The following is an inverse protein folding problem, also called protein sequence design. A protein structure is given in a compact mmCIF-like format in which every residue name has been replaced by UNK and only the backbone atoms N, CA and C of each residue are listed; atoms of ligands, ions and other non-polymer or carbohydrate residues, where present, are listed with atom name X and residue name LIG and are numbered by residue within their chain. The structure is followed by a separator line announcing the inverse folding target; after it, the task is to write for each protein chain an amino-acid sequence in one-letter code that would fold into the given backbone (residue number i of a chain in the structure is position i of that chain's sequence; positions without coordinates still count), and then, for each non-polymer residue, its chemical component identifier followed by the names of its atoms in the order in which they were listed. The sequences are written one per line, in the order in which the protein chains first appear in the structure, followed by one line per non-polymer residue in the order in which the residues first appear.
data_IF_511655179888
#
_entry.id   IF_511655179888
#
_cell.length_a   1.000
_cell.length_b   1.000
_cell.length_c   1.000
_cell.angle_alpha   90.00
_cell.angle_beta   90.00
_cell.angle_gamma   90.00
#
_symmetry.space_group_name_H-M   'P 1'
#
loop_
_entity.id
_entity.type
_entity.pdbx_description
1 polymer ?
#
# COMPACT_ATOMS: atom_id res chain seq x y z
N UNK A 1 17.97 54.54 -11.92
CA UNK A 1 19.48 54.37 -10.92
C UNK A 1 19.01 53.49 -9.72
N UNK A 2 19.73 53.03 -9.71
CA UNK A 2 20.39 51.66 -8.38
C UNK A 2 19.23 51.20 -7.41
N UNK A 3 19.93 49.85 -7.59
CA UNK A 3 19.80 48.75 -6.43
C UNK A 3 18.63 47.84 -6.32
N UNK A 4 18.51 46.26 -6.58
CA UNK A 4 18.10 45.59 -5.36
C UNK A 4 18.50 45.34 -3.87
N UNK A 5 18.06 44.49 -2.87
CA UNK A 5 18.59 43.47 -3.09
C UNK A 5 17.62 42.39 -2.38
N UNK A 6 17.82 41.08 -2.44
CA UNK A 6 17.48 39.75 -0.84
C UNK A 6 15.79 39.69 -0.85
N UNK A 7 15.77 38.11 -0.54
CA UNK A 7 16.06 36.69 -0.49
C UNK A 7 15.31 35.92 -1.41
N UNK A 8 15.85 35.33 -2.06
CA UNK A 8 16.01 33.58 -1.60
C UNK A 8 14.95 32.87 -1.17
N UNK A 9 14.50 31.76 -1.71
CA UNK A 9 15.20 30.20 -2.16
C UNK A 9 13.82 29.08 -2.17
N UNK A 10 13.40 28.43 -3.29
CA UNK A 10 14.38 26.72 -3.31
C UNK A 10 13.31 26.50 -4.41
N UNK A 11 14.36 26.09 -5.97
CA UNK A 11 13.74 25.24 -6.82
C UNK A 11 14.54 24.45 -6.87
N UNK A 12 14.11 23.35 -7.38
CA UNK A 12 14.51 21.73 -7.80
C UNK A 12 14.77 21.98 -8.66
N UNK A 13 16.31 21.55 -8.50
CA UNK A 13 17.84 21.20 -9.40
C UNK A 13 17.60 20.16 -9.95
N UNK A 14 16.54 19.63 -11.38
CA UNK A 14 16.88 18.55 -11.93
C UNK A 14 18.59 18.91 -12.67
N UNK A 15 19.20 17.66 -11.80
CA UNK A 15 20.44 17.76 -12.21
C UNK A 15 20.82 16.88 -13.63
N UNK A 16 20.66 17.79 -14.89
CA UNK A 16 21.39 17.07 -15.82
C UNK A 16 22.59 16.34 -15.61
N UNK A 17 23.09 15.57 -16.56
CA UNK A 17 24.40 14.79 -15.78
C UNK A 17 25.23 15.96 -16.93
N UNK A 18 25.92 16.34 -15.80
CA UNK A 18 27.07 17.65 -16.18
C UNK A 18 27.51 17.28 -17.28
N UNK A 19 27.52 18.54 -18.37
CA UNK A 19 28.76 18.22 -19.55
C UNK A 19 29.89 18.33 -19.41
N UNK A 20 30.98 17.37 -19.53
CA UNK A 20 32.06 17.36 -19.38
C UNK A 20 32.95 18.37 -19.68
N UNK A 21 33.47 19.41 -18.44
CA UNK A 21 34.08 20.39 -18.63
C UNK A 21 35.42 20.13 -19.56
N UNK A 22 35.74 20.40 -20.89
CA UNK A 22 36.64 20.69 -21.68
C UNK A 22 37.59 20.68 -21.03
N UNK A 23 38.75 19.41 -20.83
CA UNK A 23 39.94 19.51 -20.13
C UNK A 23 41.04 20.35 -21.09
N UNK A 24 41.16 21.52 -20.68
CA UNK A 24 42.11 21.78 -20.74
C UNK A 24 43.16 21.00 -20.62
N UNK A 25 44.14 20.76 -21.41
CA UNK A 25 45.51 20.10 -21.50
C UNK A 25 46.25 20.74 -20.72
N UNK A 26 46.98 21.10 -19.63
CA UNK A 26 47.79 21.63 -18.98
C UNK A 26 48.95 20.97 -19.59
N UNK A 27 50.04 21.92 -20.12
CA UNK A 27 51.17 21.72 -20.36
C UNK A 27 52.41 20.63 -19.86
N UNK A 28 52.71 19.88 -19.82
CA UNK A 28 53.55 19.12 -19.62
C UNK A 28 54.75 19.83 -18.39
N UNK A 29 54.62 19.83 -17.47
CA UNK A 29 55.30 20.79 -16.28
C UNK A 29 54.47 21.00 -15.09
N UNK A 30 53.54 21.54 -14.80
CA UNK A 30 52.97 21.65 -13.91
C UNK A 30 52.52 20.63 -12.68
N UNK A 31 53.38 20.77 -11.40
CA UNK A 31 53.23 19.98 -10.51
C UNK A 31 51.77 19.95 -9.96
N UNK A 32 51.09 19.39 -10.52
CA UNK A 32 49.95 18.53 -9.63
C UNK A 32 49.20 18.69 -8.45
N UNK A 33 48.83 19.87 -7.43
CA UNK A 33 48.41 19.55 -6.00
C UNK A 33 48.55 18.64 -5.73
N UNK A 34 48.99 18.07 -4.57
CA UNK A 34 48.37 16.73 -4.03
C UNK A 34 46.85 16.69 -3.31
N UNK A 35 46.37 17.56 -3.01
CA UNK A 35 45.06 17.50 -2.27
C UNK A 35 44.15 17.05 -3.81
N UNK A 36 44.78 17.49 -5.46
CA UNK A 36 43.77 16.89 -6.26
C UNK A 36 44.21 15.66 -6.69
N UNK A 37 45.12 14.93 -6.15
CA UNK A 37 45.63 13.38 -6.27
C UNK A 37 44.59 12.85 -5.40
N UNK A 38 44.90 13.40 -4.00
CA UNK A 38 44.36 12.90 -2.54
C UNK A 38 42.60 12.71 -3.05
N UNK A 39 42.08 13.38 -4.03
CA UNK A 39 40.58 13.47 -4.35
C UNK A 39 40.01 12.75 -5.32
N UNK A 40 41.19 12.31 -6.35
CA UNK A 40 41.33 11.66 -7.29
C UNK A 40 40.86 9.99 -6.65
N UNK A 41 42.03 9.44 -6.25
CA UNK A 41 41.75 8.43 -5.35
C UNK A 41 40.56 8.67 -4.65
N UNK A 42 40.25 9.12 -3.47
CA UNK A 42 39.04 8.78 -2.93
C UNK A 42 37.64 8.90 -3.72
N UNK A 43 37.50 9.56 -4.92
CA UNK A 43 36.43 9.56 -6.25
C UNK A 43 36.36 7.72 -6.50
N UNK A 44 37.85 7.40 -6.88
CA UNK A 44 38.18 6.73 -8.04
C UNK A 44 37.74 5.18 -6.57
N UNK A 45 38.31 5.32 -5.51
CA UNK A 45 37.74 4.22 -4.34
C UNK A 45 35.97 3.83 -4.45
N UNK A 46 35.34 5.80 -4.34
CA UNK A 46 34.47 5.64 -4.15
C UNK A 46 33.26 5.34 -5.61
N UNK A 47 34.09 5.16 -6.33
CA UNK A 47 33.39 4.46 -8.05
C UNK A 47 33.05 3.56 -7.64
N UNK A 48 34.56 2.83 -7.18
CA UNK A 48 34.68 0.66 -7.15
C UNK A 48 33.24 0.42 -5.93
N UNK A 49 33.71 1.25 -4.94
CA UNK A 49 32.78 0.98 -3.95
C UNK A 49 31.34 1.16 -4.75
N UNK A 50 30.75 1.73 -5.35
CA UNK A 50 29.50 2.00 -5.37
C UNK A 50 29.40 1.08 -7.06
N UNK A 51 30.27 0.76 -7.69
CA UNK A 51 29.95 -0.41 -8.86
C UNK A 51 30.18 -1.57 -8.01
N UNK A 52 30.50 -1.78 -7.08
CA UNK A 52 30.40 -3.66 -6.13
C UNK A 52 29.08 -3.41 -5.71
N UNK A 53 28.63 -2.21 -5.00
CA UNK A 53 27.35 -2.53 -4.60
C UNK A 53 26.30 -2.60 -5.57
N UNK A 54 26.22 -1.81 -6.66
CA UNK A 54 25.99 -1.79 -8.06
C UNK A 54 25.32 -3.65 -8.76
N UNK A 55 26.90 -3.90 -8.66
CA UNK A 55 26.77 -5.58 -8.59
C UNK A 55 25.98 -6.38 -8.03
N UNK A 56 26.70 -6.16 -6.50
CA UNK A 56 25.97 -7.23 -5.88
C UNK A 56 24.34 -7.13 -6.08
N UNK A 57 23.92 -5.66 -5.55
CA UNK A 57 22.45 -5.59 -5.65
C UNK A 57 21.59 -5.92 -6.98
N UNK A 58 22.46 -5.88 -8.00
CA UNK A 58 21.70 -6.69 -9.24
C UNK A 58 21.58 -8.32 -9.17
N UNK A 59 23.09 -8.88 -8.69
CA UNK A 59 22.31 -10.09 -8.37
C UNK A 59 21.28 -10.54 -7.57
N UNK A 60 20.91 -9.64 -5.93
CA UNK A 60 20.00 -10.29 -5.58
C UNK A 60 19.23 -10.04 -6.25
N UNK A 61 18.89 -8.71 -6.94
CA UNK A 61 17.58 -8.59 -7.52
C UNK A 61 17.24 -9.61 -8.35
N UNK A 62 18.21 -9.96 -9.29
CA UNK A 62 17.89 -11.37 -9.97
C UNK A 62 16.99 -12.53 -9.25
N UNK A 63 18.12 -12.85 -7.98
CA UNK A 63 17.48 -13.66 -7.46
C UNK A 63 16.68 -13.46 -6.47
N UNK A 64 15.61 -12.37 -6.26
CA UNK A 64 14.45 -11.86 -5.56
C UNK A 64 13.57 -12.01 -6.57
N UNK A 65 13.58 -11.60 -7.83
CA UNK A 65 12.66 -11.69 -8.91
C UNK A 65 12.17 -13.12 -9.34
N UNK A 66 13.36 -14.24 -9.13
CA UNK A 66 12.98 -15.98 -9.73
C UNK A 66 12.49 -16.36 -7.72
N UNK A 67 12.29 -15.61 -6.68
CA UNK A 67 11.67 -15.62 -6.05
C UNK A 67 10.33 -15.20 -6.00
N UNK A 68 10.12 -14.11 -6.50
CA UNK A 68 8.99 -13.15 -6.54
C UNK A 68 7.84 -14.48 -7.59
N UNK A 69 8.39 -14.52 -8.71
CA UNK A 69 7.74 -15.17 -9.61
C UNK A 69 7.17 -16.56 -9.15
N UNK A 70 8.09 -17.45 -8.21
CA UNK A 70 7.39 -18.57 -7.78
C UNK A 70 6.56 -18.35 -6.74
N UNK A 71 6.91 -17.66 -5.78
CA UNK A 71 5.70 -17.20 -4.56
C UNK A 71 4.53 -16.60 -5.29
N UNK A 72 4.56 -15.74 -6.40
CA UNK A 72 3.45 -15.79 -7.23
C UNK A 72 2.36 -16.63 -7.97
N UNK A 73 3.03 -17.44 -8.58
CA UNK A 73 2.79 -19.07 -8.93
C UNK A 73 1.76 -19.43 -8.08
N UNK A 74 2.57 -19.62 -6.55
CA UNK A 74 2.14 -20.42 -5.59
C UNK A 74 0.94 -20.08 -4.82
N UNK A 75 0.37 -18.85 -5.03
CA UNK A 75 -0.43 -17.90 -4.76
C UNK A 75 -1.66 -18.36 -5.19
N UNK A 76 -1.06 -17.88 -6.60
CA UNK A 76 -2.41 -17.92 -7.48
C UNK A 76 -3.08 -19.51 -7.40
N UNK A 77 -2.02 -20.32 -7.89
CA UNK A 77 -2.33 -21.65 -7.48
C UNK A 77 -3.18 -22.14 -6.10
N UNK A 78 -2.78 -21.57 -4.68
CA UNK A 78 -3.09 -22.07 -3.48
C UNK A 78 -5.13 -21.09 -3.66
N UNK A 79 -5.36 -19.80 -4.11
CA UNK A 79 -6.21 -19.13 -4.19
C UNK A 79 -6.93 -20.09 -4.86
N UNK A 80 -6.84 -20.57 -6.63
CA UNK A 80 -7.43 -21.52 -7.13
C UNK A 80 -8.30 -22.59 -6.50
N UNK A 81 -7.15 -23.29 -5.69
CA UNK A 81 -7.60 -24.88 -4.75
C UNK A 81 -8.47 -24.03 -3.99
N UNK A 82 -8.30 -22.96 -2.94
CA UNK A 82 -9.54 -22.99 -2.16
C UNK A 82 -10.84 -22.00 -2.94
N UNK A 83 -10.95 -22.08 -3.89
CA UNK A 83 -12.00 -21.50 -4.36
C UNK A 83 -12.48 -22.79 -4.95
N UNK A 84 -12.00 -23.71 -5.69
CA UNK A 84 -12.75 -25.01 -6.28
C UNK A 84 -12.57 -26.26 -4.86
N UNK A 85 -12.16 -25.92 -3.84
CA UNK A 85 -12.75 -26.60 -2.40
C UNK A 85 -13.84 -26.76 -1.83
N UNK A 86 -13.75 -25.04 -1.83
CA UNK A 86 -15.22 -24.34 -1.61
C UNK A 86 -16.33 -25.40 -2.11
N UNK A 87 -16.54 -25.05 -3.36
CA UNK A 87 -17.28 -25.32 -4.19
C UNK A 87 -17.28 -27.01 -4.16
N UNK A 88 -16.22 -27.86 -4.09
CA UNK A 88 -16.69 -29.33 -3.72
C UNK A 88 -17.42 -29.59 -2.57
N UNK A 89 -16.97 -28.67 -1.24
CA UNK A 89 -17.22 -28.71 -0.23
C UNK A 89 -18.77 -28.21 -0.27
N UNK A 90 -19.43 -27.59 -0.95
CA UNK A 90 -20.72 -26.57 -1.37
C UNK A 90 -21.58 -28.11 -1.59
N UNK A 91 -20.86 -28.69 -2.90
CA UNK A 91 -22.18 -30.09 -3.59
C UNK A 91 -21.91 -31.12 -2.84
N UNK A 92 -21.12 -31.74 -1.75
CA UNK A 92 -21.25 -32.64 -1.15
C UNK A 92 -21.83 -32.66 0.25
N UNK A 93 -21.57 -31.60 0.69
CA UNK A 93 -23.03 -30.94 1.65
C UNK A 93 -24.28 -31.55 1.05
N UNK A 94 -24.43 -30.68 0.11
CA UNK A 94 -25.74 -30.74 -0.46
C UNK A 94 -26.11 -32.36 -1.14
N UNK A 95 -25.34 -33.17 -1.56
CA UNK A 95 -25.46 -34.46 -2.16
C UNK A 95 -25.65 -35.00 -0.60
N UNK A 96 -25.07 -35.55 0.66
CA UNK A 96 -25.52 -35.44 1.89
C UNK A 96 -26.55 -35.04 2.17
N UNK A 97 -27.63 -34.41 1.52
CA UNK A 97 -28.67 -33.45 2.29
C UNK A 97 -28.71 -32.63 3.52
N UNK A 98 -27.46 -32.33 3.64
CA UNK A 98 -26.80 -31.16 4.12
C UNK A 98 -26.49 -30.06 4.13
N UNK A 99 -26.32 -28.58 4.63
CA UNK A 99 -25.78 -27.61 4.07
C UNK A 99 -24.42 -27.39 4.41
N UNK A 100 -23.60 -26.32 3.63
CA UNK A 100 -22.05 -26.26 3.95
C UNK A 100 -22.30 -24.12 4.57
N UNK A 101 -21.91 -24.68 5.92
CA UNK A 101 -21.91 -23.25 6.47
C UNK A 101 -20.05 -22.56 6.34
N UNK A 102 -20.34 -21.62 5.46
CA UNK A 102 -18.83 -21.10 5.45
C UNK A 102 -18.06 -20.67 6.31
N UNK A 103 -17.06 -20.51 7.00
CA UNK A 103 -16.15 -19.96 8.17
C UNK A 103 -16.65 -18.58 7.91
N UNK A 104 -16.51 -17.75 9.11
CA UNK A 104 -16.38 -16.29 9.15
C UNK A 104 -15.35 -15.81 8.78
N UNK A 105 -15.79 -14.60 8.08
CA UNK A 105 -14.61 -13.71 7.39
C UNK A 105 -13.55 -13.56 8.46
N UNK A 106 -12.26 -13.33 8.43
CA UNK A 106 -11.41 -12.12 9.23
C UNK A 106 -10.80 -11.30 8.78
N UNK A 107 -11.30 -11.22 7.79
CA UNK A 107 -11.06 -9.73 6.54
C UNK A 107 -11.99 -8.19 6.56
N UNK A 108 -11.72 -7.45 7.32
CA UNK A 108 -12.62 -6.30 6.61
C UNK A 108 -12.46 -5.49 5.68
N UNK A 109 -13.25 -4.59 5.07
CA UNK A 109 -12.64 -3.30 4.66
C UNK A 109 -13.71 -2.24 4.87
N UNK A 110 -13.10 -1.01 5.56
CA UNK A 110 -14.24 -0.16 6.08
C UNK A 110 -13.40 1.09 5.36
N UNK A 111 -14.70 1.86 4.70
CA UNK A 111 -14.84 3.26 3.49
C UNK A 111 -15.70 4.12 5.12
N UNK A 112 -15.31 5.48 4.87
CA UNK A 112 -15.84 6.61 5.69
C UNK A 112 -16.61 7.16 4.61
N UNK A 113 -17.92 7.21 4.50
CA UNK A 113 -18.96 7.64 4.04
C UNK A 113 -19.41 9.26 4.27
N UNK A 114 -19.78 9.61 5.37
CA UNK A 114 -19.89 10.74 6.17
C UNK A 114 -18.95 11.44 6.27
N UNK A 115 -19.02 13.10 6.36
CA UNK A 115 -18.30 14.18 6.95
C UNK A 115 -17.86 14.50 8.54
N UNK A 116 -17.00 15.40 9.24
CA UNK A 116 -16.91 15.64 10.21
C UNK A 116 -17.82 16.10 11.24
N UNK A 117 -18.89 17.14 9.87
CA UNK A 117 -20.22 17.90 11.08
C UNK A 117 -20.81 17.05 11.75
N UNK A 118 -20.98 17.91 13.25
CA UNK A 118 -22.09 17.21 14.27
C UNK A 118 -21.86 15.82 14.51
N UNK A 119 -20.97 15.19 14.75
CA UNK A 119 -20.26 14.02 15.03
C UNK A 119 -20.17 14.36 16.57
N UNK A 120 -20.09 13.42 17.61
CA UNK A 120 -19.58 13.41 18.96
C UNK A 120 -18.25 12.87 18.98
N UNK A 121 -17.92 13.74 20.20
CA UNK A 121 -16.08 13.30 20.06
C UNK A 121 -15.64 12.08 20.11
N UNK A 122 -16.81 10.96 20.50
CA UNK A 122 -16.01 9.68 21.26
C UNK A 122 -15.98 9.43 19.68
N UNK A 123 -16.55 9.00 18.96
CA UNK A 123 -16.70 8.79 17.37
C UNK A 123 -16.02 9.68 16.69
N UNK A 124 -15.87 10.53 16.59
CA UNK A 124 -14.67 11.19 16.32
C UNK A 124 -13.33 10.84 16.45
N UNK A 125 -12.80 10.48 17.68
CA UNK A 125 -11.70 9.68 17.66
C UNK A 125 -11.53 8.52 17.29
N UNK A 126 -13.01 7.67 17.69
CA UNK A 126 -12.72 6.16 17.26
C UNK A 126 -12.37 6.45 15.52
N UNK A 127 -13.01 7.18 14.76
CA UNK A 127 -12.75 7.58 13.18
C UNK A 127 -11.16 8.05 12.96
N UNK A 128 -10.49 8.72 13.99
CA UNK A 128 -8.76 9.11 14.03
C UNK A 128 -8.35 7.32 14.32
N UNK A 129 -8.19 6.81 15.33
CA UNK A 129 -7.96 5.58 15.59
C UNK A 129 -8.09 4.72 14.41
N UNK A 130 -9.07 4.68 13.81
CA UNK A 130 -9.30 3.51 12.78
C UNK A 130 -8.82 4.56 11.68
N UNK A 131 -8.27 5.48 11.23
CA UNK A 131 -7.23 6.54 10.40
C UNK A 131 -8.17 6.82 9.08
N UNK A 132 -9.45 6.83 9.42
CA UNK A 132 -10.42 7.38 8.43
C UNK A 132 -10.90 8.65 8.96
N UNK A 133 -9.76 9.67 8.53
CA UNK A 133 -10.00 11.10 8.34
C UNK A 133 -10.76 12.05 7.82
N UNK A 134 -10.02 11.46 6.48
CA UNK A 134 -11.39 12.41 5.13
C UNK A 134 -12.59 10.98 5.05
N UNK A 135 -13.89 11.59 4.15
CA UNK A 135 -14.24 10.99 3.85
C UNK A 135 -14.29 10.24 2.23
N UNK A 136 -14.22 8.94 2.30
CA UNK A 136 -14.09 7.99 0.79
C UNK A 136 -12.24 7.35 1.35
N UNK A 137 -12.00 7.86 2.34
CA UNK A 137 -10.85 6.74 3.06
C UNK A 137 -11.02 5.53 2.83
N UNK A 138 -10.02 4.34 2.74
CA UNK A 138 -10.70 3.23 2.79
C UNK A 138 -9.34 2.56 3.74
N UNK A 139 -9.24 1.41 4.60
CA UNK A 139 -8.73 1.01 5.23
C UNK A 139 -9.36 -0.40 5.66
N UNK A 140 -8.03 -1.30 5.75
CA UNK A 140 -8.20 -2.93 5.60
C UNK A 140 -8.15 -2.47 7.82
N UNK A 141 -9.01 -3.74 8.14
CA UNK A 141 -9.25 -4.17 9.50
C UNK A 141 -9.52 -5.27 9.67
N UNK A 142 -8.50 -6.23 10.36
CA UNK A 142 -8.78 -7.86 10.95
C UNK A 142 -10.14 -7.60 11.80
N UNK A 143 -10.69 -8.89 11.88
CA UNK A 143 -12.30 -9.13 12.31
C UNK A 143 -11.53 -9.46 14.12
N UNK A 144 -12.05 -8.91 14.87
CA UNK A 144 -11.87 -9.17 16.02
C UNK A 144 -13.06 -8.36 17.26
N UNK A 145 -13.72 -9.34 17.96
CA UNK A 145 -14.84 -8.86 18.99
C UNK A 145 -14.43 -7.21 19.51
N UNK A 146 -13.59 -6.76 19.87
CA UNK A 146 -12.99 -5.52 19.73
C UNK A 146 -13.28 -4.51 19.20
N UNK A 147 -12.83 -4.88 17.95
CA UNK A 147 -12.59 -4.10 16.53
C UNK A 147 -14.54 -4.04 15.85
N UNK A 148 -14.87 -5.17 16.26
CA UNK A 148 -16.42 -4.93 15.58
C UNK A 148 -17.03 -3.95 17.06
N UNK A 149 -17.15 -4.34 18.16
CA UNK A 149 -18.24 -2.83 18.85
C UNK A 149 -17.47 -1.80 18.95
N UNK A 150 -15.87 -1.70 18.17
CA UNK A 150 -15.60 -0.38 17.91
C UNK A 150 -16.55 0.15 16.66
N UNK A 151 -16.60 -0.24 15.56
CA UNK A 151 -17.36 -0.42 14.15
C UNK A 151 -19.07 0.18 14.92
N UNK A 152 -19.56 -0.61 15.46
CA UNK A 152 -20.57 -0.36 15.77
C UNK A 152 -20.94 0.92 16.66
N UNK A 153 -20.01 1.65 17.21
CA UNK A 153 -20.64 3.09 17.31
C UNK A 153 -20.38 3.79 16.44
N UNK A 154 -19.85 3.83 15.16
CA UNK A 154 -19.11 4.51 14.02
C UNK A 154 -19.89 4.19 13.04
N UNK A 155 -20.72 2.61 13.42
CA UNK A 155 -21.66 2.42 12.13
C UNK A 155 -22.47 3.69 10.88
N UNK A 156 -22.98 4.38 11.61
CA UNK A 156 -23.62 4.94 10.96
C UNK A 156 -22.82 6.45 9.76
N UNK A 157 -21.29 6.45 10.10
CA UNK A 157 -20.71 6.93 9.34
C UNK A 157 -19.78 6.75 8.44
N UNK A 158 -19.72 5.20 8.32
CA UNK A 158 -19.04 4.58 7.75
C UNK A 158 -19.31 2.99 6.99
N UNK A 159 -18.92 2.88 6.19
CA UNK A 159 -19.76 1.16 5.62
C UNK A 159 -18.63 0.42 5.21
N UNK A 160 -18.77 -1.10 5.68
CA UNK A 160 -18.25 -1.78 5.94
C UNK A 160 -18.17 -3.16 5.12
N UNK A 161 -17.18 -4.43 4.86
CA UNK A 161 -17.87 -5.74 4.26
C UNK A 161 -16.97 -6.26 4.28
N UNK A 162 -16.72 -7.59 3.51
CA UNK A 162 -15.44 -8.32 2.98
C UNK A 162 -15.16 -8.17 1.60
N UNK A 163 -14.10 -7.99 1.72
CA UNK A 163 -13.22 -7.65 0.54
C UNK A 163 -12.75 -9.09 -0.15
N UNK A 164 -13.07 -9.19 -1.70
CA UNK A 164 -12.60 -10.57 -2.42
C UNK A 164 -10.85 -9.93 -2.48
N UNK A 165 -10.38 -11.15 -2.99
CA UNK A 165 -8.79 -10.67 -3.69
C UNK A 165 -8.95 -10.14 -4.61
N UNK A 166 -10.23 -9.91 -5.81
CA UNK A 166 -9.79 -8.72 -7.04
C UNK A 166 -9.48 -7.42 -6.23
N UNK A 167 -10.38 -6.97 -5.27
CA UNK A 167 -10.91 -5.69 -4.63
C UNK A 167 -9.84 -5.65 -3.42
N UNK A 168 -8.97 -6.05 -2.97
CA UNK A 168 -8.19 -6.16 -2.35
C UNK A 168 -6.74 -5.99 -3.36
N UNK A 169 -6.72 -6.60 -4.48
CA UNK A 169 -6.14 -6.59 -5.93
C UNK A 169 -5.71 -5.66 -6.85
N UNK A 170 -6.90 -4.54 -6.72
CA UNK A 170 -7.40 -3.66 -7.66
C UNK A 170 -7.09 -2.69 -6.71
N UNK A 171 -7.40 -2.76 -5.12
CA UNK A 171 -7.07 -1.06 -4.15
C UNK A 171 -5.64 -0.90 -4.10
N UNK A 172 -4.74 -2.11 -4.14
CA UNK A 172 -3.31 -2.01 -3.51
C UNK A 172 -2.74 -1.58 -5.00
N UNK A 173 -3.10 -2.35 -5.98
CA UNK A 173 -2.68 -1.76 -7.38
C UNK A 173 -2.94 -0.34 -7.62
N UNK A 174 -4.47 -0.07 -7.91
CA UNK A 174 -4.19 1.31 -8.68
C UNK A 174 -4.88 2.32 -7.21
N UNK A 175 -4.46 2.18 -5.96
CA UNK A 175 -4.19 3.10 -4.96
C UNK A 175 -3.51 3.20 -3.71
N UNK A 176 -2.64 2.12 -3.74
CA UNK A 176 -1.53 1.80 -2.68
C UNK A 176 -0.69 2.60 -2.74
N UNK A 177 -0.66 3.04 -1.39
CA UNK A 177 0.32 3.75 -1.07
C UNK A 177 1.25 3.67 0.07
N UNK A 178 2.74 3.86 0.20
CA UNK A 178 3.69 3.12 1.46
C UNK A 178 3.45 3.98 2.28
N UNK A 179 3.81 3.92 3.40
CA UNK A 179 4.20 5.27 4.74
C UNK A 179 5.69 4.43 4.72
N UNK A 180 6.50 5.19 4.46
CA UNK A 180 8.02 5.29 4.32
C UNK A 180 8.45 6.04 5.32
N UNK A 181 9.13 5.84 6.32
CA UNK A 181 9.82 7.42 7.13
C UNK A 181 8.77 8.53 7.57
N UNK A 182 7.54 7.68 7.31
CA UNK A 182 6.26 9.06 7.47
C UNK A 182 5.67 10.02 6.46
N UNK A 183 6.41 9.50 4.87
CA UNK A 183 5.84 9.92 3.76
C UNK A 183 5.10 9.25 2.90
N UNK A 184 4.31 9.71 2.60
CA UNK A 184 3.16 9.11 1.59
C UNK A 184 3.94 8.91 -0.27
N UNK A 185 4.23 7.75 0.07
CA UNK A 185 4.88 6.88 -1.41
C UNK A 185 4.28 5.92 -2.11
N UNK A 186 3.89 5.95 -3.54
CA UNK A 186 3.02 5.04 -4.29
C UNK A 186 4.16 3.90 -4.80
N UNK A 187 3.07 2.93 -4.63
CA UNK A 187 3.67 1.74 -4.86
C UNK A 187 4.03 1.41 -6.48
N UNK A 188 5.07 1.98 -6.80
CA UNK A 188 5.67 1.41 -8.03
C UNK A 188 6.05 0.40 -8.37
N UNK A 189 6.80 0.39 -7.39
CA UNK A 189 8.14 -0.87 -7.59
C UNK A 189 7.99 -1.76 -6.01
N UNK A 190 8.80 -3.10 -6.04
CA UNK A 190 8.98 -3.55 -4.75
C UNK A 190 9.72 -3.26 -4.43
N UNK A 191 10.63 -2.46 -4.45
CA UNK A 191 12.02 -1.99 -3.53
C UNK A 191 11.15 -1.48 -2.52
N UNK A 192 10.02 -0.59 -2.81
CA UNK A 192 9.45 0.40 -1.77
C UNK A 192 8.70 -0.62 -0.46
N UNK A 193 8.42 -1.60 -1.08
CA UNK A 193 7.73 -2.86 -0.41
C UNK A 193 8.83 -3.57 0.63
N UNK A 194 9.89 -3.50 -0.19
CA UNK A 194 11.30 -5.05 0.09
C UNK A 194 11.87 -3.70 1.44
N UNK A 195 12.07 -2.57 1.19
CA UNK A 195 12.66 -1.82 2.12
C UNK A 195 11.44 -1.38 3.68
N UNK A 196 10.01 -1.61 3.49
CA UNK A 196 9.57 -1.10 4.93
C UNK A 196 9.04 -2.70 5.30
N UNK A 197 9.48 -3.85 4.75
CA UNK A 197 8.15 -5.18 5.44
C UNK A 197 9.30 -6.51 4.70
N UNK A 198 10.30 -5.98 4.55
CA UNK A 198 11.55 -7.26 4.03
C UNK A 198 11.86 -8.14 5.06
N UNK A 199 12.04 -7.18 6.36
CA UNK A 199 12.69 -7.90 7.65
C UNK A 199 11.21 -8.89 8.16
N UNK A 200 10.05 -8.61 7.47
CA UNK A 200 8.74 -9.90 7.51
C UNK A 200 8.93 -10.84 6.77
N UNK A 201 10.04 -10.73 6.26
CA UNK A 201 9.69 -12.25 4.48
C UNK A 201 9.04 -11.19 3.34
N UNK A 202 8.19 -10.38 3.60
CA UNK A 202 7.13 -10.00 2.42
C UNK A 202 8.15 -8.55 1.39
N UNK A 203 8.17 -9.60 0.01
CA UNK A 203 9.60 -8.69 -0.30
C UNK A 203 8.61 -7.80 -1.64
N UNK A 204 7.71 -8.04 -2.05
CA UNK A 204 6.67 -7.74 -3.14
C UNK A 204 5.35 -7.50 -2.87
N UNK A 205 4.82 -6.99 -4.11
CA UNK A 205 3.17 -6.37 -3.84
C UNK A 205 2.17 -7.94 -3.73
N UNK A 206 2.61 -8.65 -4.69
CA UNK A 206 1.75 -9.94 -4.38
C UNK A 206 1.77 -10.80 -2.77
N UNK A 207 2.80 -10.68 -2.41
CA UNK A 207 3.45 -11.30 -1.04
C UNK A 207 2.10 -10.29 0.23
N UNK A 208 2.52 -9.17 -0.39
CA UNK A 208 1.62 -7.96 0.85
C UNK A 208 0.13 -8.12 0.37
N UNK A 209 -0.46 -8.52 -0.50
CA UNK A 209 -1.72 -8.64 -0.97
C UNK A 209 -2.09 -9.81 -0.27
N UNK A 210 -1.72 -11.04 -0.13
CA UNK A 210 -1.54 -12.54 0.17
C UNK A 210 -1.85 -12.64 1.67
N UNK A 211 -0.83 -11.37 2.63
CA UNK A 211 -0.65 -11.49 4.19
C UNK A 211 -1.77 -10.62 4.22
N UNK A 212 -2.26 -9.70 3.57
CA UNK A 212 -3.61 -8.91 4.02
C UNK A 212 -4.71 -9.73 3.49
N UNK A 213 -4.55 -10.94 2.73
CA UNK A 213 -6.26 -11.33 2.16
C UNK A 213 -6.07 -12.26 3.40
N UNK A 214 -5.30 -13.19 3.35
CA UNK A 214 -5.00 -14.21 4.64
C UNK A 214 -5.22 -13.76 6.17
N UNK A 215 -4.62 -12.54 6.65
CA UNK A 215 -4.89 -12.23 7.66
C UNK A 215 -3.74 -12.76 8.23
N UNK A 216 -2.36 -12.84 7.86
CA UNK A 216 -1.08 -13.03 8.20
C UNK A 216 -0.61 -12.55 9.50
N UNK A 217 0.33 -13.93 9.84
CA UNK A 217 1.08 -12.99 11.31
C UNK A 217 1.61 -11.76 11.41
N UNK A 218 1.93 -11.31 10.11
CA UNK A 218 2.33 -9.48 10.15
C UNK A 218 1.18 -8.65 9.47
N UNK A 219 0.29 -8.63 9.23
CA UNK A 219 -0.72 -8.08 9.22
C UNK A 219 -0.91 -6.93 9.53
N UNK A 220 -0.14 -6.77 11.26
CA UNK A 220 -0.44 -5.69 11.70
C UNK A 220 0.64 -4.15 10.83
N UNK A 221 2.01 -5.03 10.78
CA UNK A 221 3.22 -4.05 10.06
C UNK A 221 2.56 -3.59 8.38
N UNK A 222 2.08 -4.65 8.45
CA UNK A 222 1.48 -4.48 6.23
C UNK A 222 0.41 -3.45 6.74
N UNK A 223 -0.95 -3.68 7.09
CA UNK A 223 -1.57 -2.60 7.22
C UNK A 223 -1.18 -0.95 7.69
N UNK A 224 -0.23 -1.33 8.38
CA UNK A 224 -0.04 0.32 9.06
C UNK A 224 1.90 0.81 7.95
N UNK A 225 1.72 -0.29 6.88
CA UNK A 225 2.51 0.49 6.22
C UNK A 225 1.98 1.05 5.15
N UNK A 226 0.68 0.26 4.90
CA UNK A 226 -0.72 0.89 3.98
C UNK A 226 -0.68 2.40 4.34
N UNK A 227 -0.93 3.38 3.72
CA UNK A 227 -1.83 4.21 3.92
C UNK A 227 -2.81 4.78 3.57
N UNK A 228 -4.10 5.12 4.35
CA UNK A 228 -5.39 5.05 4.05
C UNK A 228 -5.53 5.28 2.22
N UNK A 229 -6.63 4.22 1.82
CA UNK A 229 -7.04 4.51 0.23
C UNK A 229 -7.60 5.67 0.28
N UNK A 230 -7.36 6.55 -0.60
CA UNK A 230 -7.81 7.33 -0.97
C UNK A 230 -8.86 7.28 -2.03
N UNK A 231 -9.88 6.92 -2.02
CA UNK A 231 -10.65 6.60 -2.96
C UNK A 231 -11.39 7.31 -3.32
N UNK A 232 -12.36 7.69 -5.02
CA UNK A 232 -12.97 8.48 -5.30
C UNK A 232 -14.66 8.21 -5.16
N UNK A 233 -15.14 9.41 -5.51
CA UNK A 233 -16.86 9.39 -5.27
C UNK A 233 -17.23 8.11 -5.80
N UNK A 234 -17.90 7.07 -5.36
CA UNK A 234 -18.54 5.87 -6.30
C UNK A 234 -19.67 5.90 -7.16
N UNK A 235 -19.21 6.01 -8.64
CA UNK A 235 -20.12 6.16 -9.74
C UNK A 235 -21.69 5.84 -9.86
N UNK A 236 -22.33 6.64 -10.15
CA UNK A 236 -23.81 6.33 -9.50
C UNK A 236 -23.82 6.97 -8.04
N UNK A 237 -23.03 7.55 -7.57
CA UNK A 237 -23.23 8.28 -5.89
C UNK A 237 -24.21 7.11 -5.17
N UNK A 238 -24.36 7.69 -4.00
CA UNK A 238 -24.92 6.79 -2.80
C UNK A 238 -26.30 7.05 -2.96
N UNK A 239 -27.02 5.71 -2.34
CA UNK A 239 -28.75 5.98 -1.93
C UNK A 239 -28.84 6.93 -0.98
N UNK A 240 -28.62 6.43 -0.06
CA UNK A 240 -28.66 7.15 1.45
C UNK A 240 -28.16 7.16 2.17
N UNK A 241 -26.92 7.75 2.55
CA UNK A 241 -25.73 7.99 3.23
C UNK A 241 -26.00 7.82 5.22
N UNK A 242 -27.22 8.21 5.72
CA UNK A 242 -27.78 8.82 6.53
C UNK A 242 -28.45 7.02 7.55
N UNK A 243 -29.14 6.17 6.23
CA UNK A 243 -29.94 5.04 6.41
C UNK A 243 -28.66 3.68 6.72
N UNK A 244 -29.51 2.58 7.29
CA UNK A 244 -28.37 1.50 7.27
C UNK A 244 -28.43 0.74 6.07
N UNK A 245 -27.80 -0.52 5.62
CA UNK A 245 -27.56 -0.84 4.28
C UNK A 245 -29.14 -2.12 4.39
N UNK A 246 -29.25 -2.49 5.40
CA UNK A 246 -30.66 -3.19 5.46
C UNK A 246 -31.99 -2.34 5.17
N UNK A 247 -31.82 -0.94 5.51
CA UNK A 247 -33.15 -0.35 4.97
C UNK A 247 -32.97 0.34 3.68
N UNK A 248 -31.90 -0.15 2.93
CA UNK A 248 -31.64 0.49 1.60
C UNK A 248 -30.75 1.79 1.73
N UNK A 249 -30.00 2.11 2.92
CA UNK A 249 -29.00 3.25 2.84
C UNK A 249 -27.64 2.50 2.28
N UNK A 250 -26.84 3.10 2.89
CA UNK A 250 -25.86 2.73 2.28
C UNK A 250 -24.62 2.31 3.76
N UNK A 251 -25.34 3.25 5.17
CA UNK A 251 -24.25 3.11 6.52
C UNK A 251 -24.20 1.95 6.51
N UNK A 252 -23.07 1.15 7.89
CA UNK A 252 -22.82 -0.27 8.31
C UNK A 252 -22.61 -1.17 7.49
N UNK A 253 -22.84 -2.28 8.09
CA UNK A 253 -22.27 -3.62 7.17
C UNK A 253 -23.16 -4.16 5.58
N UNK A 254 -22.35 -4.39 4.61
CA UNK A 254 -22.77 -4.82 3.87
C UNK A 254 -22.74 -6.00 2.98
N UNK A 255 -21.75 -6.50 3.95
CA UNK A 255 -21.14 -7.73 3.63
C UNK A 255 -20.22 -8.37 2.07
N UNK A 256 -20.53 -9.22 1.29
CA UNK A 256 -19.71 -9.12 0.18
C UNK A 256 -20.30 -8.01 -0.80
N UNK A 257 -21.51 -6.91 -0.68
CA UNK A 257 -21.52 -5.82 -1.21
C UNK A 257 -20.77 -4.95 -1.44
N UNK A 258 -19.89 -4.66 -0.27
CA UNK A 258 -19.04 -3.74 -0.28
C UNK A 258 -18.10 -3.93 -1.68
N UNK A 259 -17.93 -5.07 -2.44
CA UNK A 259 -17.02 -5.48 -3.54
C UNK A 259 -17.91 -4.65 -4.83
N UNK A 260 -19.42 -4.41 -4.99
CA UNK A 260 -19.39 -3.54 -5.72
C UNK A 260 -19.42 -2.37 -5.40
N UNK A 261 -19.13 -1.15 -4.20
CA UNK A 261 -19.32 -0.36 -4.19
C UNK A 261 -17.67 0.43 -4.39
N UNK A 262 -16.64 -0.77 -4.42
CA UNK A 262 -15.03 -0.94 -4.49
C UNK A 262 -14.96 -0.39 -5.35
N UNK A 263 -15.33 -1.22 -6.74
CA UNK A 263 -14.56 -1.38 -8.05
C UNK A 263 -15.68 0.31 -9.11
N UNK A 264 -17.01 0.80 -7.98
CA UNK A 264 -17.55 1.46 -8.27
C UNK A 264 -16.61 3.09 -7.64
N UNK A 265 -15.83 2.73 -6.72
CA UNK A 265 -15.39 3.97 -6.43
C UNK A 265 -13.67 3.97 -6.48
N UNK A 266 -13.21 2.87 -7.60
CA UNK A 266 -11.32 2.81 -8.01
C UNK A 266 -11.36 3.53 -9.75
#
# INVERSE_FOLDING_TARGET
MLHAPLLKLIYLHNTLPASNPKQRKMGEGAVVPESFLKKQKRSEEWALAKKQEVDATKKKNAENRKLIFKRAKLYAKEYDEQQKELIRLKREARLKGGFYVSPEAKLLFIIRIRGINAIDPKTKKILQLLRLRQIFNGVFLKVNKATLNMLRRVEPYVTYGYPNLKSVKELIYKRGHGKLKGQRIALTDNSVVEQALGKFGIICVEDLIHEIMTVGPHFKEANNFLWPFQLKAPLGGLKKKRNHYVEGGDAGNREDFVNALIRRMN
#
